data_IF_883823408074
#
_entry.id   IF_883823408074
#
_cell.length_a   1.000
_cell.length_b   1.000
_cell.length_c   1.000
_cell.angle_alpha   90.00
_cell.angle_beta   90.00
_cell.angle_gamma   90.00
#
_symmetry.space_group_name_H-M   'P 1'
#
loop_
_entity.id
_entity.type
_entity.pdbx_description
1 polymer ?
#
# COMPACT_ATOMS: atom_id res chain seq x y z
N UNK A 1 -5.23 -21.09 8.87
CA UNK A 1 -4.93 -19.99 9.24
C UNK A 1 -5.58 -18.93 8.16
N UNK A 2 -6.04 -17.31 8.53
CA UNK A 2 -5.76 -16.32 8.06
C UNK A 2 -4.29 -15.67 7.74
N UNK A 3 -4.11 -15.54 6.36
CA UNK A 3 -2.54 -15.17 5.98
C UNK A 3 -2.37 -13.74 7.03
N UNK A 4 -1.28 -13.51 7.30
CA UNK A 4 -0.70 -12.14 8.20
C UNK A 4 -0.27 -11.07 7.04
N UNK A 5 -0.59 -9.88 7.39
CA UNK A 5 -0.08 -8.97 6.18
C UNK A 5 0.69 -7.77 7.15
N UNK A 6 1.95 -7.79 6.08
CA UNK A 6 2.99 -6.80 5.94
C UNK A 6 2.84 -5.89 5.22
N UNK A 7 2.59 -4.41 5.70
CA UNK A 7 1.83 -3.39 5.28
C UNK A 7 3.52 -2.67 4.89
N UNK A 8 3.81 -2.33 3.85
CA UNK A 8 5.04 -1.57 3.44
C UNK A 8 4.73 0.09 3.25
N UNK A 9 5.31 1.10 3.69
CA UNK A 9 5.07 2.60 3.73
C UNK A 9 4.28 3.09 4.80
N UNK A 10 4.65 3.90 5.69
CA UNK A 10 3.67 4.83 6.78
C UNK A 10 2.80 5.60 6.47
N UNK A 11 2.80 5.84 5.32
CA UNK A 11 2.51 7.47 5.03
C UNK A 11 1.06 7.36 4.96
N UNK A 12 0.19 8.77 4.37
CA UNK A 12 -0.73 9.36 4.32
C UNK A 12 -1.50 7.78 3.75
N UNK A 13 -1.39 7.20 2.63
CA UNK A 13 -2.53 6.10 1.92
C UNK A 13 -2.86 5.14 2.98
N UNK A 14 -1.36 4.73 4.08
CA UNK A 14 -1.59 3.63 4.76
C UNK A 14 -2.19 3.83 6.10
N UNK A 15 -1.88 5.34 6.71
CA UNK A 15 -2.06 5.52 8.03
C UNK A 15 -3.01 7.31 8.09
N UNK A 16 -2.73 7.64 7.31
CA UNK A 16 -3.61 9.07 7.45
C UNK A 16 -2.45 9.86 7.73
N UNK A 17 -1.48 9.58 8.29
CA UNK A 17 0.26 10.15 8.61
C UNK A 17 0.54 10.73 7.50
N UNK A 18 0.91 12.13 7.42
CA UNK A 18 1.55 12.84 6.91
C UNK A 18 2.99 13.18 7.61
N UNK A 19 4.11 13.52 7.39
CA UNK A 19 5.36 14.21 8.34
C UNK A 19 5.28 15.02 9.51
N UNK A 20 4.02 15.89 9.64
CA UNK A 20 4.04 16.73 10.42
C UNK A 20 2.16 16.48 11.08
N UNK A 21 1.82 15.40 10.81
CA UNK A 21 0.56 14.98 11.50
C UNK A 21 -0.41 14.39 10.93
N UNK A 22 -1.67 14.35 10.80
CA UNK A 22 -3.12 13.99 10.33
C UNK A 22 -3.09 14.64 9.10
N UNK A 23 -3.30 13.71 7.80
CA UNK A 23 -3.43 14.74 6.19
C UNK A 23 -4.61 15.43 6.34
N UNK A 24 -4.85 16.48 5.48
CA UNK A 24 -5.67 17.31 5.36
C UNK A 24 -6.52 16.83 4.09
N UNK A 25 -6.31 15.68 3.28
CA UNK A 25 -6.96 15.34 2.32
C UNK A 25 -8.16 14.25 2.96
N UNK A 26 -8.56 13.77 1.69
CA UNK A 26 -9.74 12.56 1.90
C UNK A 26 -8.88 11.27 3.01
N UNK A 27 -7.77 11.36 2.96
CA UNK A 27 -7.12 9.99 3.18
C UNK A 27 -6.55 10.64 4.60
N UNK A 28 -7.23 11.81 5.39
CA UNK A 28 -7.15 11.66 7.12
C UNK A 28 -6.77 10.46 7.69
N UNK A 29 -7.95 9.27 7.92
CA UNK A 29 -7.62 7.88 8.61
C UNK A 29 -6.71 7.11 8.25
N UNK A 30 -6.38 7.16 6.70
CA UNK A 30 -5.58 6.64 5.74
C UNK A 30 -6.86 4.71 5.36
N UNK A 31 -6.69 4.36 4.29
CA UNK A 31 -6.93 3.39 3.76
C UNK A 31 -6.64 1.99 4.21
N UNK A 32 -4.83 1.81 4.01
CA UNK A 32 -4.43 0.33 4.16
C UNK A 32 -4.93 -0.20 5.28
N UNK A 33 -4.44 0.45 6.23
CA UNK A 33 -4.23 0.06 7.73
C UNK A 33 -5.98 -0.22 8.14
N UNK A 34 -6.75 0.69 7.93
CA UNK A 34 -8.13 0.80 8.36
C UNK A 34 -8.68 -0.89 7.64
N UNK A 35 -8.51 -0.70 6.78
CA UNK A 35 -9.24 -1.94 5.68
C UNK A 35 -8.48 -3.16 6.45
N UNK A 36 -7.16 -3.35 6.50
CA UNK A 36 -6.56 -4.14 7.31
C UNK A 36 -7.29 -4.51 8.31
N UNK A 37 -7.24 -3.87 9.06
CA UNK A 37 -7.70 -3.75 10.78
C UNK A 37 -9.18 -4.33 10.81
N UNK A 38 -9.90 -3.88 9.63
CA UNK A 38 -11.57 -4.34 9.14
C UNK A 38 -11.28 -5.99 8.96
N UNK A 39 -10.32 -6.34 8.17
CA UNK A 39 -10.60 -7.65 7.61
C UNK A 39 -10.30 -8.53 8.85
N UNK A 40 -8.96 -7.97 9.51
CA UNK A 40 -8.85 -8.69 10.58
C UNK A 40 -9.28 -9.00 12.05
N UNK A 41 -10.52 -8.20 12.04
CA UNK A 41 -11.87 -7.84 12.40
C UNK A 41 -12.44 -9.02 12.20
N UNK A 42 -13.03 -9.06 11.00
CA UNK A 42 -13.35 -10.22 10.09
C UNK A 42 -12.93 -12.05 10.45
N UNK A 43 -12.05 -12.11 10.71
CA UNK A 43 -11.07 -13.15 10.84
C UNK A 43 -10.69 -13.37 8.75
N UNK A 44 -10.20 -12.41 8.01
CA UNK A 44 -10.14 -12.78 7.18
C UNK A 44 -8.63 -12.30 6.81
N UNK A 45 -7.50 -12.06 7.74
CA UNK A 45 -6.72 -11.54 8.15
C UNK A 45 -6.18 -11.60 9.30
N UNK A 46 -4.91 -12.82 9.75
CA UNK A 46 -4.55 -12.31 10.97
C UNK A 46 -3.63 -11.77 11.62
N UNK A 47 -2.22 -11.90 11.80
CA UNK A 47 -1.16 -11.12 12.10
C UNK A 47 -1.09 -9.83 11.34
N UNK A 48 -0.73 -8.57 11.75
CA UNK A 48 -0.36 -7.12 11.06
C UNK A 48 0.99 -6.29 11.26
N UNK A 49 1.89 -6.14 10.57
CA UNK A 49 2.75 -5.84 10.55
C UNK A 49 2.95 -4.49 9.58
N UNK A 50 3.54 -3.48 9.94
CA UNK A 50 3.63 -1.84 9.40
C UNK A 50 5.11 -1.83 9.13
N UNK A 51 5.58 -1.46 8.11
CA UNK A 51 7.47 -0.95 7.82
C UNK A 51 7.84 0.72 7.24
N UNK A 52 8.19 1.14 8.27
CA UNK A 52 8.36 2.74 7.59
C UNK A 52 10.43 2.70 7.05
N UNK A 53 10.81 3.72 7.07
CA UNK A 53 12.09 3.91 6.89
C UNK A 53 12.78 4.75 8.52
N UNK A 54 12.02 5.20 9.28
CA UNK A 54 12.41 6.42 9.73
C UNK A 54 11.27 5.98 11.66
N UNK A 55 11.77 5.09 12.34
CA UNK A 55 11.33 4.99 13.95
C UNK A 55 11.04 5.87 14.57
N UNK A 56 11.44 7.10 14.49
CA UNK A 56 11.25 7.93 15.11
C UNK A 56 9.68 8.73 14.49
N UNK A 57 8.92 8.08 13.55
CA UNK A 57 8.10 8.55 13.36
C UNK A 57 6.98 7.70 14.28
N UNK A 58 7.13 6.63 14.36
CA UNK A 58 6.14 5.52 14.57
C UNK A 58 5.45 5.68 15.84
N UNK A 59 5.62 6.43 16.53
CA UNK A 59 4.80 6.78 17.60
C UNK A 59 4.06 7.69 17.76
N UNK A 60 4.34 8.68 16.44
CA UNK A 60 3.15 9.42 16.06
C UNK A 60 2.49 9.15 15.36
N UNK A 61 2.78 8.30 14.65
CA UNK A 61 1.55 7.17 13.64
C UNK A 61 0.65 6.53 14.40
N UNK A 62 1.25 5.84 15.84
CA UNK A 62 0.36 5.06 16.39
C UNK A 62 -0.40 6.05 17.44
N UNK A 63 -0.04 7.00 18.13
CA UNK A 63 -1.18 7.70 18.92
C UNK A 63 -2.34 8.05 17.55
N UNK A 64 -1.52 8.76 16.00
CA UNK A 64 -2.73 9.19 15.60
C UNK A 64 -3.87 8.04 15.21
N UNK A 65 -3.71 7.09 14.58
CA UNK A 65 -4.45 5.64 14.16
C UNK A 65 -4.81 5.35 15.50
N UNK A 66 -5.09 5.09 16.41
CA UNK A 66 -5.31 5.03 17.91
C UNK A 66 -6.61 6.23 17.97
N UNK A 67 -6.14 7.00 17.85
CA UNK A 67 -7.45 8.81 17.75
C UNK A 67 -8.48 8.53 16.71
N UNK A 68 -7.87 8.29 15.40
CA UNK A 68 -8.36 8.11 14.34
C UNK A 68 -9.34 6.96 13.80
N UNK A 69 -8.69 5.89 14.30
CA UNK A 69 -9.76 4.71 14.22
C UNK A 69 -9.82 3.88 15.43
N UNK A 70 -9.27 3.60 16.66
CA UNK A 70 -9.27 3.33 17.64
C UNK A 70 -10.17 3.64 18.23
N UNK A 71 -10.51 4.98 18.87
CA UNK A 71 -11.07 5.52 19.69
C UNK A 71 -12.51 5.59 18.31
N UNK A 72 -12.77 5.51 17.25
CA UNK A 72 -13.94 6.02 16.70
C UNK A 72 -14.60 4.71 16.31
N UNK A 73 -14.32 3.99 15.93
CA UNK A 73 -14.79 2.74 15.57
C UNK A 73 -14.70 1.50 16.34
N UNK A 74 -15.64 1.08 16.86
CA UNK A 74 -15.98 0.05 17.81
C UNK A 74 -15.35 -1.59 17.58
N UNK A 75 -14.65 -2.07 17.97
CA UNK A 75 -14.03 -3.48 17.36
C UNK A 75 -12.50 -3.42 16.64
N UNK A 76 -12.74 -2.05 16.43
CA UNK A 76 -11.46 -1.81 15.74
C UNK A 76 -10.01 -1.35 16.50
N UNK A 77 -8.75 -2.46 16.55
CA UNK A 77 -7.55 -2.25 17.64
C UNK A 77 -6.08 -1.75 16.73
N UNK A 78 -5.91 -0.74 16.48
CA UNK A 78 -4.32 -0.60 15.70
C UNK A 78 -3.49 -0.78 16.05
N UNK A 79 -3.27 -1.11 18.25
CA UNK A 79 -2.05 -1.37 18.52
C UNK A 79 -1.90 -2.76 18.59
N UNK A 80 -2.52 -3.74 18.05
CA UNK A 80 -2.45 -5.08 17.24
C UNK A 80 -1.03 -5.07 16.35
N UNK A 81 -0.93 -4.06 15.85
CA UNK A 81 -0.01 -3.83 14.35
C UNK A 81 1.58 -3.76 14.94
N UNK A 82 2.35 -4.87 14.52
CA UNK A 82 3.68 -4.86 14.81
C UNK A 82 4.56 -3.48 13.94
N UNK A 83 5.55 -3.58 14.23
CA UNK A 83 5.92 -2.21 14.02
C UNK A 83 7.67 -2.23 13.19
N UNK A 84 7.86 -2.07 12.25
CA UNK A 84 9.39 -1.56 11.61
C UNK A 84 9.73 -0.26 11.15
N UNK A 85 10.93 -0.15 10.99
CA UNK A 85 12.29 -0.29 12.03
C UNK A 85 11.78 0.29 13.51
N UNK A 86 12.13 -0.36 14.73
CA UNK A 86 12.25 -0.25 16.13
C UNK A 86 12.04 1.66 15.88
N UNK A 87 11.51 2.00 17.37
CA UNK A 87 11.24 3.41 17.89
C UNK A 87 12.57 4.04 17.90
N UNK A 88 12.99 5.48 17.42
CA UNK A 88 14.27 5.81 17.20
C UNK A 88 15.38 5.34 16.36
N UNK A 89 15.12 4.50 15.49
CA UNK A 89 15.81 3.60 14.84
C UNK A 89 15.38 4.55 13.24
N UNK A 90 16.92 4.74 12.29
CA UNK A 90 16.21 5.09 11.10
C UNK A 90 16.97 4.08 10.24
N UNK A 91 16.46 3.78 9.55
CA UNK A 91 16.83 2.28 8.47
C UNK A 91 16.21 1.84 7.33
N UNK A 92 16.71 2.52 6.00
CA UNK A 92 15.78 2.69 4.73
C UNK A 92 15.55 0.95 4.53
N UNK A 93 16.29 0.05 4.97
CA UNK A 93 16.22 -1.78 4.50
C UNK A 93 15.64 -2.13 5.75
N UNK A 94 14.84 -1.32 6.83
CA UNK A 94 14.61 -2.29 7.61
C UNK A 94 12.94 -3.33 6.99
N UNK A 95 12.69 -2.95 5.76
CA UNK A 95 11.97 -3.93 5.15
C UNK A 95 12.11 -5.22 4.79
N UNK A 96 13.37 -5.47 5.26
CA UNK A 96 14.14 -7.14 4.79
C UNK A 96 14.01 -7.54 6.42
N UNK A 97 14.20 -6.88 7.07
CA UNK A 97 14.04 -7.57 8.87
C UNK A 97 12.40 -7.47 8.80
N UNK A 98 11.57 -6.71 8.51
CA UNK A 98 10.03 -6.95 8.72
C UNK A 98 9.74 -7.79 7.56
N UNK A 99 10.30 -7.76 6.52
CA UNK A 99 9.80 -9.50 5.79
C UNK A 99 10.12 -10.31 6.12
N UNK A 100 11.08 -10.79 6.59
CA UNK A 100 12.09 -12.04 7.50
C UNK A 100 10.85 -12.41 8.69
N UNK A 101 10.55 -11.70 9.38
CA UNK A 101 9.41 -11.86 10.38
C UNK A 101 7.99 -12.31 9.95
N UNK A 102 7.86 -12.92 7.96
CA UNK A 102 6.45 -13.02 7.50
C UNK A 102 7.17 -13.96 6.45
N UNK A 103 6.21 -15.26 6.38
CA UNK A 103 6.55 -16.45 5.77
C UNK A 103 5.71 -16.69 4.44
N UNK A 104 6.15 -17.80 3.96
CA UNK A 104 5.37 -18.44 2.60
C UNK A 104 3.92 -18.66 2.82
N UNK A 105 3.04 -17.39 2.10
CA UNK A 105 1.75 -17.68 2.04
C UNK A 105 1.05 -16.25 2.69
N UNK A 106 2.01 -15.68 3.43
CA UNK A 106 1.34 -14.23 3.46
C UNK A 106 1.57 -12.99 2.85
N UNK A 107 1.02 -11.95 2.91
CA UNK A 107 0.86 -10.84 1.89
C UNK A 107 2.05 -9.38 1.93
N UNK A 108 2.41 -8.90 1.31
CA UNK A 108 3.28 -7.86 1.53
C UNK A 108 2.31 -6.86 0.82
N UNK A 109 1.86 -5.54 1.21
CA UNK A 109 0.89 -4.74 0.68
C UNK A 109 1.88 -3.14 0.64
N UNK A 110 2.22 -2.67 -0.73
CA UNK A 110 3.39 -1.90 -1.00
C UNK A 110 2.78 -0.27 -1.52
N UNK A 111 2.99 0.49 -0.10
CA UNK A 111 2.72 1.78 -0.61
C UNK A 111 3.84 2.75 -0.60
N UNK A 112 5.03 2.38 -0.98
CA UNK A 112 5.87 2.98 -0.49
C UNK A 112 6.54 4.07 -2.14
N UNK A 113 7.48 4.71 -1.89
CA UNK A 113 7.93 5.71 -3.48
C UNK A 113 8.17 4.27 -4.19
N UNK A 114 8.11 5.29 -5.60
CA UNK A 114 7.87 4.36 -6.89
C UNK A 114 8.64 3.63 -6.80
N UNK A 115 10.20 4.08 -7.03
CA UNK A 115 11.64 3.74 -7.00
C UNK A 115 11.98 2.34 -5.97
N UNK A 116 11.06 2.48 -5.14
CA UNK A 116 11.66 1.36 -3.80
C UNK A 116 10.93 -0.06 -4.15
N UNK A 117 9.24 0.34 -5.16
CA UNK A 117 8.97 -1.07 -5.08
C UNK A 117 9.24 -2.18 -5.66
N UNK A 118 10.26 -2.33 -6.16
CA UNK A 118 10.91 -3.50 -7.01
C UNK A 118 11.41 -4.36 -6.25
N UNK A 119 12.84 -3.76 -5.46
CA UNK A 119 13.60 -3.97 -4.54
C UNK A 119 12.61 -4.98 -3.28
N UNK A 120 11.71 -4.07 -2.88
CA UNK A 120 11.02 -4.86 -1.76
C UNK A 120 10.17 -6.04 -2.23
N UNK A 121 8.97 -5.87 -3.46
CA UNK A 121 8.57 -7.11 -3.62
C UNK A 121 9.13 -7.93 -4.21
N UNK A 122 10.31 -8.26 -4.95
CA UNK A 122 11.24 -8.99 -4.69
C UNK A 122 11.88 -9.30 -3.39
N UNK A 123 12.19 -8.91 -2.47
CA UNK A 123 12.57 -9.07 -1.24
C UNK A 123 11.22 -10.54 -0.57
N UNK A 124 10.29 -9.86 -0.89
CA UNK A 124 9.14 -10.67 -0.08
C UNK A 124 8.55 -11.52 -0.42
N UNK A 125 8.36 -11.88 -2.22
CA UNK A 125 8.37 -12.44 -3.33
C UNK A 125 9.60 -14.25 -2.85
N UNK A 126 10.90 -13.25 -2.44
CA UNK A 126 12.16 -14.72 -2.12
C UNK A 126 11.51 -15.28 -0.51
N UNK A 127 10.71 -14.38 -0.16
CA UNK A 127 10.05 -15.45 1.02
C UNK A 127 8.80 -16.35 0.70
N UNK A 128 8.49 -16.30 0.01
CA UNK A 128 7.06 -16.39 -0.28
C UNK A 128 5.92 -16.17 -0.27
N UNK A 129 6.35 -14.58 0.01
CA UNK A 129 4.83 -14.04 0.34
C UNK A 129 4.08 -13.73 -1.10
N UNK A 130 2.85 -13.35 -1.22
CA UNK A 130 2.06 -12.64 -2.02
C UNK A 130 2.06 -11.06 -1.64
N UNK A 131 2.14 -10.72 -3.14
CA UNK A 131 2.80 -9.03 -3.05
C UNK A 131 1.25 -8.65 -3.61
N UNK A 132 0.95 -7.23 -3.22
CA UNK A 132 0.08 -6.57 -4.13
C UNK A 132 0.85 -4.75 -4.03
N UNK A 133 1.31 -4.32 -4.76
CA UNK A 133 1.95 -3.21 -5.17
C UNK A 133 0.95 -1.99 -5.31
N UNK A 134 1.03 -0.48 -4.93
CA UNK A 134 0.31 0.46 -5.46
C UNK A 134 1.17 0.91 -7.30
N UNK A 135 0.42 1.59 -7.65
CA UNK A 135 0.36 2.04 -9.41
C UNK A 135 2.09 3.35 -9.36
N UNK A 136 2.48 2.84 -10.02
CA UNK A 136 3.11 2.15 -10.88
C UNK A 136 3.51 1.10 -10.27
N UNK A 137 3.97 -0.30 -10.85
CA UNK A 137 4.55 -0.81 -9.95
C UNK A 137 6.22 -1.25 -9.89
N UNK A 138 6.39 -0.68 -11.11
CA UNK A 138 7.94 -0.16 -11.65
C UNK A 138 7.92 0.60 -12.26
N UNK A 139 9.27 1.25 -12.93
CA UNK A 139 9.39 2.28 -13.64
C UNK A 139 9.67 1.73 -15.08
N UNK A 140 9.91 0.77 -15.58
CA UNK A 140 10.11 0.33 -16.86
C UNK A 140 10.00 -1.30 -17.19
N UNK A 141 9.57 -1.25 -18.56
CA UNK A 141 8.98 -2.85 -18.96
C UNK A 141 10.15 -4.14 -18.36
N UNK A 142 11.03 -3.77 -18.56
CA UNK A 142 12.43 -4.79 -18.13
C UNK A 142 12.01 -5.18 -16.57
N UNK A 143 12.08 -4.17 -16.01
CA UNK A 143 11.76 -4.12 -14.64
C UNK A 143 10.46 -4.83 -13.94
N UNK A 144 9.52 -4.28 -14.89
CA UNK A 144 8.37 -5.03 -14.76
C UNK A 144 7.92 -7.02 -15.04
N UNK A 145 8.60 -6.99 -16.59
CA UNK A 145 9.35 -8.63 -16.66
C UNK A 145 9.90 -9.18 -15.70
N UNK A 146 10.69 -8.72 -15.30
CA UNK A 146 11.89 -9.13 -13.94
C UNK A 146 10.68 -9.38 -13.13
N UNK A 147 10.09 -8.44 -12.35
CA UNK A 147 9.45 -8.98 -11.41
C UNK A 147 8.20 -9.43 -11.69
N UNK A 148 7.62 -10.16 -12.50
CA UNK A 148 6.59 -11.05 -13.38
C UNK A 148 7.33 -12.53 -13.20
N UNK A 149 8.69 -12.34 -13.42
CA UNK A 149 9.35 -13.48 -13.68
C UNK A 149 9.43 -14.12 -12.29
N UNK A 150 10.21 -13.15 -11.93
CA UNK A 150 10.04 -13.53 -9.68
C UNK A 150 8.73 -13.96 -9.04
N UNK A 151 7.98 -13.04 -9.74
CA UNK A 151 6.71 -13.78 -9.08
C UNK A 151 5.91 -15.37 -9.58
N UNK A 152 6.30 -15.96 -10.31
CA UNK A 152 5.86 -17.21 -11.12
C UNK A 152 7.08 -17.78 -10.91
N UNK A 153 7.88 -17.90 -10.48
CA UNK A 153 9.26 -18.31 -9.91
C UNK A 153 9.01 -18.68 -8.13
N UNK A 154 8.15 -18.10 -7.52
CA UNK A 154 8.10 -17.95 -6.48
C UNK A 154 6.79 -19.24 -5.98
N UNK A 155 6.35 -18.78 -7.50
CA UNK A 155 4.66 -19.90 -7.47
C UNK A 155 3.72 -18.86 -6.41
N UNK A 156 3.84 -17.31 -6.29
CA UNK A 156 3.33 -15.99 -5.59
C UNK A 156 2.65 -15.39 -6.71
N UNK A 157 1.45 -14.53 -6.06
CA UNK A 157 0.40 -13.65 -6.74
C UNK A 157 1.72 -12.02 -6.68
N UNK A 158 1.84 -11.57 -7.33
CA UNK A 158 2.22 -10.18 -7.67
C UNK A 158 1.08 -9.24 -7.97
N UNK A 159 0.07 -8.75 -7.75
CA UNK A 159 -0.89 -7.95 -7.82
C UNK A 159 -0.54 -6.29 -8.20
N UNK A 160 -1.64 -5.26 -9.17
CA UNK A 160 -1.35 -4.16 -8.76
C UNK A 160 -2.52 -3.89 -8.42
N UNK A 161 -2.25 -2.61 -7.53
CA UNK A 161 -3.71 -1.79 -7.10
C UNK A 161 -4.26 -0.77 -8.23
N UNK A 162 -4.73 -1.59 -9.04
CA UNK A 162 -5.96 -0.28 -10.07
C UNK A 162 -7.36 -0.23 -9.32
N UNK A 163 -7.88 0.66 -8.45
CA UNK A 163 -8.88 0.19 -7.75
C UNK A 163 -10.30 1.08 -8.47
N UNK A 164 -9.44 1.86 -9.60
CA UNK A 164 -11.41 2.13 -10.79
C UNK A 164 -11.66 0.96 -11.35
N UNK A 165 -11.22 -0.19 -11.23
CA UNK A 165 -11.70 -1.82 -11.84
C UNK A 165 -12.34 -2.45 -10.90
N UNK A 166 -12.60 -1.74 -9.63
CA UNK A 166 -13.46 -2.41 -8.61
C UNK A 166 -14.41 -2.05 -8.07
N UNK A 167 -14.51 -0.24 -8.82
CA UNK A 167 -15.04 0.92 -8.76
C UNK A 167 -17.03 0.37 -8.96
N UNK A 168 -17.91 0.39 -8.67
CA UNK A 168 -19.00 -0.33 -8.87
C UNK A 168 -19.56 0.61 -10.48
N UNK A 169 -19.06 2.10 -10.39
CA UNK A 169 -19.65 2.81 -11.53
C UNK A 169 -18.81 1.75 -13.02
N UNK A 170 -17.74 1.28 -12.98
CA UNK A 170 -16.69 1.14 -13.76
C UNK A 170 -17.33 -0.22 -14.04
N UNK A 171 -17.35 -0.97 -13.19
CA UNK A 171 -17.97 -2.13 -13.43
C UNK A 171 -19.11 -2.66 -13.86
N UNK A 172 -19.93 -1.61 -14.05
CA UNK A 172 -21.03 -1.40 -14.29
C UNK A 172 -21.18 -1.17 -15.81
N UNK A 173 -20.47 -0.19 -16.27
CA UNK A 173 -20.21 0.34 -17.57
C UNK A 173 -19.59 -0.87 -18.14
N UNK A 174 -18.62 -1.39 -17.89
CA UNK A 174 -17.54 -2.86 -18.44
C UNK A 174 -18.90 -3.74 -18.76
N UNK A 175 -19.80 -3.90 -18.10
CA UNK A 175 -20.58 -5.12 -17.71
C UNK A 175 -21.77 -4.76 -19.09
N UNK A 176 -22.13 -3.58 -19.21
CA UNK A 176 -23.10 -3.27 -20.32
C UNK A 176 -22.88 -3.18 -21.49
N UNK A 177 -21.10 -2.79 -21.73
CA UNK A 177 -20.65 -2.46 -22.96
C UNK A 177 -20.58 -2.94 -23.79
N UNK A 178 -20.73 -4.49 -23.45
CA UNK A 178 -20.87 -6.15 -24.88
C UNK A 178 -22.24 -5.62 -25.66
N UNK A 179 -23.03 -5.03 -24.70
CA UNK A 179 -24.63 -4.86 -25.12
C UNK A 179 -24.57 -3.90 -26.30
N UNK A 180 -23.49 -2.74 -26.11
CA UNK A 180 -23.90 -1.93 -26.82
C UNK A 180 -22.94 -1.55 -28.48
N UNK A 181 -22.33 -2.65 -28.53
CA UNK A 181 -21.63 -2.98 -30.08
C UNK A 181 -20.59 -2.48 -29.74
N UNK A 182 -19.54 -2.53 -31.34
CA UNK A 182 -18.22 -2.04 -31.02
C UNK A 182 -17.63 -0.96 -31.00
N UNK A 183 -16.93 -0.55 -30.45
CA UNK A 183 -16.08 0.62 -29.66
C UNK A 183 -15.28 1.55 -31.07
N UNK A 184 -15.86 2.77 -31.20
CA UNK A 184 -15.45 3.32 -32.59
C UNK A 184 -14.22 4.64 -31.93
N UNK A 185 -14.84 4.99 -31.01
CA UNK A 185 -13.81 5.65 -29.65
C UNK A 185 -13.78 5.60 -28.60
N UNK A 186 -12.76 6.18 -27.27
CA UNK A 186 -12.57 5.72 -26.13
C UNK A 186 -12.22 7.64 -25.86
N UNK A 187 -12.26 8.43 -24.64
CA UNK A 187 -11.89 9.84 -24.30
C UNK A 187 -11.66 9.43 -22.55
N UNK A 188 -10.68 9.64 -22.08
CA UNK A 188 -10.86 9.73 -20.66
C UNK A 188 -10.12 11.05 -20.24
N UNK A 189 -10.81 11.58 -19.67
CA UNK A 189 -10.30 12.95 -18.69
C UNK A 189 -10.37 13.02 -17.28
N UNK A 190 -8.53 12.50 -16.59
CA UNK A 190 -8.52 12.85 -15.27
C UNK A 190 -7.58 14.12 -15.19
N UNK A 191 -8.42 15.17 -13.99
CA UNK A 191 -7.47 16.21 -13.88
C UNK A 191 -7.52 16.37 -12.03
N UNK A 192 -6.63 16.86 -11.61
CA UNK A 192 -6.11 16.92 -10.05
C UNK A 192 -6.51 18.46 -9.89
N UNK A 193 -6.61 18.70 -8.90
CA UNK A 193 -7.16 20.16 -7.66
C UNK A 193 -5.62 20.64 -7.91
N UNK A 194 -5.59 22.41 -8.44
CA UNK A 194 -4.03 22.34 -8.43
C UNK A 194 -3.56 23.06 -6.91
N UNK A 195 -4.12 23.18 -6.04
CA UNK A 195 -3.59 22.65 -4.90
C UNK A 195 -2.37 21.30 -5.07
N UNK A 196 -2.88 20.28 -5.18
CA UNK A 196 -1.98 18.81 -4.99
C UNK A 196 -0.70 19.61 -6.20
N UNK A 197 -0.60 20.00 -7.11
CA UNK A 197 0.50 20.29 -7.61
C UNK A 197 1.55 20.54 -6.74
N UNK A 198 1.33 21.85 -5.51
CA UNK A 198 2.19 22.17 -4.97
C UNK A 198 2.81 20.81 -4.44
N UNK A 199 2.21 20.05 -3.88
CA UNK A 199 2.31 19.21 -2.84
C UNK A 199 3.35 17.73 -3.72
N UNK A 200 3.04 18.02 -5.38
CA UNK A 200 3.30 16.94 -5.93
C UNK A 200 5.32 17.40 -6.11
N UNK A 201 5.08 18.93 -6.30
CA UNK A 201 6.02 19.88 -7.00
C UNK A 201 7.32 19.39 -6.05
N UNK A 202 7.09 19.01 -4.61
CA UNK A 202 8.11 18.72 -3.62
C UNK A 202 8.94 17.10 -3.68
N UNK A 203 7.57 16.50 -4.46
CA UNK A 203 8.12 14.90 -4.63
C UNK A 203 8.48 14.39 -5.73
N UNK A 204 8.16 15.26 -6.82
CA UNK A 204 9.15 15.00 -8.52
C UNK A 204 10.39 16.17 -8.40
N UNK A 205 10.39 17.29 -7.92
CA UNK A 205 12.21 17.48 -7.68
C UNK A 205 12.74 16.63 -6.92
N UNK A 206 12.37 15.28 -5.98
CA UNK A 206 13.64 14.39 -5.44
C UNK A 206 13.50 12.96 -6.42
N UNK A 207 12.92 13.40 -7.82
CA UNK A 207 13.30 12.39 -8.57
C UNK A 207 14.37 12.72 -9.77
N UNK A 208 14.70 14.03 -9.59
CA UNK A 208 15.94 14.69 -10.86
C UNK A 208 17.41 14.39 -10.09
N UNK A 209 17.62 13.69 -8.91
CA UNK A 209 19.14 13.54 -8.66
C UNK A 209 19.27 12.55 -8.25
#
# INVERSE_FOLDING_TARGET
>A
MPPAVLMLGTGEYTTGFTGSGASDSDKSTGVVALVMLDLRRRGKVGRLGMCGTDGRKLPAIRAHMKAALGDVYSGIDPSCIETWPPDGVVDREAYVAAADAFGPGDVAVIFTPDDTHGPIARACLARGMHVLLTKPPVKTLEEHRSLAAAAADAGRLCAVEVHKRYDPIYRDARDRVPSLGAFSYFTAHMSQPKHQLDTFKARLLRLSD
#
